data_IF_991951257379
#
_entry.id   IF_991951257379
#
_cell.length_a   1.000
_cell.length_b   1.000
_cell.length_c   1.000
_cell.angle_alpha   90.00
_cell.angle_beta   90.00
_cell.angle_gamma   90.00
#
_symmetry.space_group_name_H-M   'P 1'
#
loop_
_entity.id
_entity.type
_entity.pdbx_description
1 polymer ?
#
# COMPACT_ATOMS: atom_id res chain seq x y z
N UNK A 1 21.15 5.42 -0.13
CA UNK A 1 20.50 4.60 0.73
C UNK A 1 20.25 3.26 -0.54
N UNK A 2 21.14 2.31 -0.19
CA UNK A 2 21.39 1.20 -1.16
C UNK A 2 21.84 -0.43 -1.33
N UNK A 3 20.68 -0.95 -0.22
CA UNK A 3 20.93 -2.13 -0.01
C UNK A 3 19.94 -2.59 -0.12
N UNK A 4 20.03 -4.00 -1.21
CA UNK A 4 18.62 -4.82 -1.79
C UNK A 4 17.58 -5.05 -0.66
N UNK A 5 16.65 -5.29 -0.03
CA UNK A 5 15.64 -5.76 0.79
C UNK A 5 16.06 -7.16 -0.04
N UNK A 6 15.52 -8.23 1.05
CA UNK A 6 15.56 -9.58 0.64
C UNK A 6 14.12 -9.57 0.67
N UNK A 7 12.99 -9.19 0.30
CA UNK A 7 11.55 -9.51 0.49
C UNK A 7 11.52 -10.91 -0.16
N UNK A 8 10.87 -12.30 0.60
CA UNK A 8 10.35 -13.21 0.35
C UNK A 8 8.78 -13.38 -0.07
N UNK A 9 8.36 -12.68 1.05
CA UNK A 9 6.67 -12.44 0.86
C UNK A 9 6.30 -11.07 0.27
N UNK A 10 5.43 -11.32 -0.39
CA UNK A 10 4.66 -10.21 -1.56
C UNK A 10 3.17 -10.12 -1.14
N UNK A 11 2.67 -9.16 -0.32
CA UNK A 11 1.45 -8.81 0.08
C UNK A 11 0.83 -7.77 -0.76
N UNK A 12 -0.33 -8.43 -1.70
CA UNK A 12 -1.61 -7.53 -2.21
C UNK A 12 -2.22 -7.24 -1.68
N UNK A 13 -2.73 -5.64 -1.14
CA UNK A 13 -3.76 -5.71 -0.35
C UNK A 13 -5.02 -4.94 -1.53
N UNK A 14 -6.08 -5.43 -1.75
CA UNK A 14 -7.33 -4.46 -2.82
C UNK A 14 -8.66 -4.48 -2.26
N UNK A 15 -8.20 -3.02 -1.76
CA UNK A 15 -9.71 -2.24 -1.49
C UNK A 15 -10.61 -1.85 -2.69
N UNK A 16 -12.18 -2.41 -2.09
CA UNK A 16 -12.91 -1.69 -2.62
C UNK A 16 -13.24 -0.50 -1.67
N UNK A 17 -12.97 0.86 -2.10
CA UNK A 17 -13.40 2.39 -1.17
C UNK A 17 -15.00 2.52 -1.58
N UNK A 18 -15.31 3.35 -0.42
CA UNK A 18 -16.87 4.41 -0.87
C UNK A 18 -16.79 4.85 -2.13
N UNK A 19 -17.81 4.81 -2.43
CA UNK A 19 -18.23 5.50 -3.46
C UNK A 19 -18.01 7.06 -3.69
N UNK A 20 -16.59 7.59 -4.26
CA UNK A 20 -15.86 8.83 -4.53
C UNK A 20 -15.57 9.24 -2.58
N UNK A 21 -15.04 8.19 -2.70
CA UNK A 21 -14.14 9.03 -1.47
C UNK A 21 -12.57 8.24 -1.39
N UNK A 22 -12.38 7.38 -2.51
CA UNK A 22 -10.73 6.84 -3.09
C UNK A 22 -9.47 8.18 -2.79
N UNK A 23 -9.94 9.23 -3.48
CA UNK A 23 -8.83 10.29 -3.02
C UNK A 23 -8.86 10.82 -1.50
N UNK A 24 -9.95 10.87 -1.03
CA UNK A 24 -9.98 11.45 0.72
C UNK A 24 -9.01 9.70 1.18
N UNK A 25 -9.00 8.88 0.88
CA UNK A 25 -8.89 7.69 1.58
C UNK A 25 -7.22 7.35 1.65
N UNK A 26 -6.88 7.39 0.11
CA UNK A 26 -5.70 7.81 -0.17
C UNK A 26 -4.66 8.49 0.59
N UNK A 27 -5.29 9.96 0.73
CA UNK A 27 -4.44 11.06 1.54
C UNK A 27 -4.29 10.84 2.58
N UNK A 28 -5.45 10.19 3.59
CA UNK A 28 -5.48 9.69 4.99
C UNK A 28 -4.54 8.29 4.97
N UNK A 29 -5.04 7.41 4.17
CA UNK A 29 -3.34 6.38 4.12
C UNK A 29 -2.17 6.84 4.02
N UNK A 30 -1.53 7.73 3.37
CA UNK A 30 -0.17 7.94 3.08
C UNK A 30 -0.10 8.82 4.29
N UNK A 31 -0.91 9.70 5.01
CA UNK A 31 -0.31 10.73 6.04
C UNK A 31 -0.62 9.79 7.63
N UNK A 32 -1.21 8.43 7.37
CA UNK A 32 -1.52 8.23 8.76
C UNK A 32 -1.19 6.47 8.58
N UNK A 33 -0.97 5.55 7.80
CA UNK A 33 -0.60 4.20 7.75
C UNK A 33 0.40 3.91 7.33
N UNK A 34 1.42 3.80 6.24
CA UNK A 34 2.26 4.18 5.71
C UNK A 34 3.62 3.83 6.91
N UNK A 35 3.71 4.81 7.47
CA UNK A 35 4.50 4.81 8.50
C UNK A 35 4.61 3.70 9.38
N UNK A 36 3.59 3.78 9.87
CA UNK A 36 3.06 2.76 10.93
C UNK A 36 3.35 1.63 10.48
N UNK A 37 3.43 1.05 9.19
CA UNK A 37 3.46 -0.58 8.60
C UNK A 37 5.42 -0.66 7.86
N UNK A 38 5.76 0.36 7.95
CA UNK A 38 7.55 0.52 8.13
C UNK A 38 7.92 0.07 9.34
N UNK A 39 7.40 0.93 10.34
CA UNK A 39 7.72 -0.12 11.84
C UNK A 39 7.59 -1.08 12.23
N UNK A 40 6.39 -1.48 11.42
CA UNK A 40 5.95 -2.90 11.88
C UNK A 40 6.98 -3.97 10.66
N UNK A 41 8.10 -3.01 10.14
CA UNK A 41 8.43 -4.21 9.30
C UNK A 41 8.42 -4.51 7.99
N UNK A 42 7.10 -3.94 7.05
CA UNK A 42 6.37 -3.97 5.75
C UNK A 42 7.96 -2.99 5.09
N UNK A 43 7.38 -3.18 3.89
CA UNK A 43 8.43 -2.53 2.44
C UNK A 43 7.36 -2.36 1.90
N UNK A 44 7.02 -0.82 1.65
CA UNK A 44 5.99 -0.53 0.97
C UNK A 44 6.69 -0.60 -0.21
N UNK A 45 6.18 -1.16 -1.33
CA UNK A 45 6.32 -0.83 -3.28
C UNK A 45 5.62 -0.15 -4.17
N UNK A 46 4.28 0.16 -3.55
CA UNK A 46 3.81 0.91 -4.65
C UNK A 46 2.40 1.17 -4.00
N UNK A 47 1.79 2.33 -4.10
CA UNK A 47 0.16 2.24 -4.34
C UNK A 47 -0.24 2.80 -5.64
N UNK A 48 -1.63 2.03 -6.14
CA UNK A 48 -2.13 2.16 -7.19
C UNK A 48 -3.81 2.56 -7.30
N UNK A 49 -3.94 3.02 -8.15
CA UNK A 49 -5.51 3.75 -8.81
C UNK A 49 -5.83 3.00 -10.01
N UNK A 50 -7.07 2.34 -9.87
CA UNK A 50 -6.87 2.10 -11.28
C UNK A 50 -7.75 2.54 -12.13
N UNK A 51 -6.90 2.74 -13.62
CA UNK A 51 -8.16 3.76 -13.97
C UNK A 51 -9.57 3.30 -14.70
N UNK A 52 -10.53 4.33 -15.03
CA UNK A 52 -11.68 3.94 -15.22
C UNK A 52 -13.15 3.25 -14.01
N UNK A 53 -12.20 2.58 -12.53
CA UNK A 53 -12.50 2.52 -11.34
C UNK A 53 -12.00 3.33 -10.16
N UNK A 54 -13.26 4.35 -10.02
CA UNK A 54 -12.50 5.47 -9.13
C UNK A 54 -13.25 4.69 -7.62
N UNK A 55 -13.42 3.29 -7.65
CA UNK A 55 -13.82 2.99 -6.10
C UNK A 55 -12.50 1.93 -6.05
N UNK A 56 -11.72 2.15 -6.69
CA UNK A 56 -10.78 0.71 -6.37
C UNK A 56 -9.25 1.53 -5.93
N UNK A 57 -8.89 1.28 -5.15
CA UNK A 57 -7.44 1.11 -4.45
C UNK A 57 -6.54 -0.46 -4.27
N UNK A 58 -5.53 -0.29 -4.84
CA UNK A 58 -4.20 -1.37 -4.03
C UNK A 58 -3.02 -0.88 -3.98
N UNK A 59 -2.39 -1.90 -2.96
CA UNK A 59 -1.03 -1.22 -2.75
C UNK A 59 -0.73 -2.69 -2.64
N UNK A 60 1.19 -2.66 -2.57
CA UNK A 60 2.15 -3.50 -2.98
C UNK A 60 2.76 -3.38 -1.52
N UNK A 61 3.05 -4.53 -0.66
CA UNK A 61 4.24 -4.41 0.37
C UNK A 61 5.32 -5.40 0.50
N UNK A 62 5.93 -5.60 0.39
CA UNK A 62 7.27 -6.89 0.99
C UNK A 62 7.37 -6.98 2.44
N UNK A 63 8.09 -8.18 2.22
CA UNK A 63 8.47 -8.61 4.41
C UNK A 63 9.04 -9.47 3.80
N UNK A 64 10.16 -10.21 4.91
CA UNK A 64 11.28 -10.84 5.02
C UNK A 64 10.92 -12.04 4.99
N UNK A 65 9.91 -12.46 5.88
CA UNK A 65 8.93 -13.96 6.07
C UNK A 65 7.62 -13.25 5.86
N UNK A 66 7.01 -14.72 6.37
CA UNK A 66 5.27 -14.57 6.59
C UNK A 66 4.83 -14.11 8.24
#
# INVERSE_FOLDING_TARGET
MNGKQNLKVLELRNYLIKPGERDRFIKYFENHFIDSQIELGSYPLGQFTVEGEPDKFFWIRGFADM
#
